data_IF_022882487446
#
_entry.id   IF_022882487446
#
_cell.length_a   1.000
_cell.length_b   1.000
_cell.length_c   1.000
_cell.angle_alpha   90.00
_cell.angle_beta   90.00
_cell.angle_gamma   90.00
#
_symmetry.space_group_name_H-M   'P 1'
#
loop_
_entity.id
_entity.type
_entity.pdbx_description
1 polymer ?
#
# COMPACT_ATOMS: atom_id res chain seq x y z
N UNK A 1 7.65 60.88 -4.54
CA UNK A 1 8.05 59.89 -5.02
C UNK A 1 8.54 59.16 -5.86
N UNK A 2 9.74 59.14 -6.53
CA UNK A 2 10.14 59.22 -8.03
C UNK A 2 9.49 58.07 -8.89
N UNK A 3 8.84 58.37 -9.84
CA UNK A 3 8.92 57.37 -11.29
C UNK A 3 10.06 56.02 -10.95
N UNK A 4 11.16 56.71 -10.96
CA UNK A 4 12.33 55.47 -10.68
C UNK A 4 12.04 54.24 -9.67
N UNK A 5 11.76 54.92 -8.78
CA UNK A 5 11.08 53.90 -7.74
C UNK A 5 10.68 53.33 -7.48
N UNK A 6 9.18 53.54 -8.35
CA UNK A 6 8.05 52.66 -8.12
C UNK A 6 8.31 51.72 -9.51
N UNK A 7 8.95 52.06 -10.85
CA UNK A 7 9.63 51.31 -11.58
C UNK A 7 10.28 50.12 -11.65
N UNK A 8 11.57 50.14 -10.73
CA UNK A 8 12.34 49.43 -9.88
C UNK A 8 11.72 48.32 -9.30
N UNK A 9 10.71 48.87 -8.69
CA UNK A 9 9.65 47.68 -7.70
C UNK A 9 8.65 47.07 -8.16
N UNK A 10 8.30 47.13 -9.43
CA UNK A 10 7.47 46.26 -10.14
C UNK A 10 8.28 45.44 -11.42
N UNK A 11 9.19 45.99 -11.28
CA UNK A 11 10.34 44.61 -12.54
C UNK A 11 11.11 44.05 -12.03
N UNK A 12 11.08 44.16 -10.00
CA UNK A 12 11.41 43.08 -9.16
C UNK A 12 10.52 41.95 -8.83
N UNK A 13 9.64 42.68 -8.55
CA UNK A 13 8.08 41.85 -8.05
C UNK A 13 7.99 40.68 -9.53
N UNK A 14 7.85 41.72 -10.85
CA UNK A 14 7.81 40.87 -11.90
C UNK A 14 8.97 39.79 -12.37
N UNK A 15 9.81 39.75 -11.98
CA UNK A 15 11.22 38.44 -12.27
C UNK A 15 11.01 37.64 -11.00
N UNK A 16 10.60 37.88 -9.44
CA UNK A 16 10.09 37.12 -8.63
C UNK A 16 8.66 36.31 -8.90
N UNK A 17 7.63 36.89 -8.78
CA UNK A 17 6.14 36.18 -9.66
C UNK A 17 6.48 34.77 -10.93
N UNK A 18 7.52 35.59 -11.80
CA UNK A 18 8.33 34.62 -12.69
C UNK A 18 8.90 33.41 -11.89
N UNK A 19 9.29 33.49 -10.83
CA UNK A 19 10.58 32.59 -10.48
C UNK A 19 9.79 31.43 -9.46
N UNK A 20 8.28 31.80 -9.24
CA UNK A 20 8.10 30.86 -8.24
C UNK A 20 7.25 29.66 -8.89
N UNK A 21 8.79 28.72 -8.73
CA UNK A 21 8.24 27.35 -8.90
C UNK A 21 7.51 27.02 -7.25
N UNK A 22 6.04 26.19 -7.35
CA UNK A 22 5.70 25.50 -5.97
C UNK A 22 6.63 24.24 -5.80
N UNK A 23 7.20 24.34 -4.87
CA UNK A 23 7.84 22.75 -4.41
C UNK A 23 7.44 22.07 -3.33
N UNK A 24 5.74 22.57 -3.08
CA UNK A 24 4.85 21.64 -2.28
C UNK A 24 4.35 20.07 -2.32
N UNK A 25 4.58 19.89 -3.86
CA UNK A 25 3.61 18.46 -4.01
C UNK A 25 4.32 17.77 -3.35
N UNK A 26 5.68 17.22 -3.75
CA UNK A 26 7.02 16.45 -2.69
C UNK A 26 6.52 16.01 -0.86
N UNK A 27 6.88 17.46 -0.64
CA UNK A 27 6.41 17.47 0.65
C UNK A 27 5.31 17.15 1.40
N UNK A 28 4.78 16.90 0.84
CA UNK A 28 2.92 16.18 1.46
C UNK A 28 3.01 15.10 0.61
N UNK A 29 3.91 14.07 -0.40
CA UNK A 29 3.85 12.94 -0.34
C UNK A 29 4.79 12.14 0.62
N UNK A 30 6.07 13.11 0.79
CA UNK A 30 7.03 12.29 1.38
C UNK A 30 6.26 12.35 3.32
N UNK A 31 5.48 13.03 3.88
CA UNK A 31 4.93 13.02 5.15
C UNK A 31 4.00 11.92 5.05
N UNK A 32 3.43 11.51 4.08
CA UNK A 32 2.55 10.14 3.85
C UNK A 32 3.49 8.92 3.94
N UNK A 33 4.66 8.88 3.48
CA UNK A 33 5.25 7.90 3.22
C UNK A 33 5.87 7.47 4.95
N UNK A 34 6.59 8.63 4.95
CA UNK A 34 6.83 8.60 6.52
C UNK A 34 5.50 8.21 7.48
N UNK A 35 4.71 8.69 7.48
CA UNK A 35 3.96 7.96 8.47
C UNK A 35 3.60 6.53 7.98
N UNK A 36 3.40 5.98 6.88
CA UNK A 36 3.06 4.90 6.52
C UNK A 36 4.47 3.56 7.26
N UNK A 37 5.85 4.19 7.01
CA UNK A 37 6.64 3.27 7.81
C UNK A 37 6.90 3.62 9.43
N UNK A 38 5.99 4.92 9.84
CA UNK A 38 5.89 4.64 11.53
C UNK A 38 5.04 3.92 11.94
N UNK A 39 4.15 3.55 11.06
CA UNK A 39 2.80 2.98 11.50
C UNK A 39 3.04 1.55 11.25
N UNK A 40 3.96 0.67 9.73
CA UNK A 40 4.88 0.05 9.97
C UNK A 40 5.49 -0.40 10.90
N UNK A 41 6.19 -0.14 11.74
CA UNK A 41 6.80 -0.08 12.70
C UNK A 41 5.96 -0.52 13.67
N UNK A 42 5.12 0.15 14.12
CA UNK A 42 4.13 0.26 15.58
C UNK A 42 3.42 -1.41 14.91
N UNK A 43 2.71 -1.71 13.70
CA UNK A 43 2.48 -2.89 13.61
C UNK A 43 3.43 -4.39 13.80
N UNK A 44 4.63 -3.98 13.06
CA UNK A 44 5.45 -5.12 13.85
C UNK A 44 5.46 -5.21 14.85
N UNK A 45 5.95 -4.47 15.72
CA UNK A 45 5.75 -4.63 17.11
C UNK A 45 5.01 -4.54 17.86
N UNK A 46 3.41 -5.15 17.44
CA UNK A 46 2.40 -5.44 17.85
C UNK A 46 2.31 -6.79 17.41
N UNK A 47 2.47 -7.05 16.55
CA UNK A 47 2.35 -8.67 15.74
C UNK A 47 3.38 -9.44 16.42
N UNK A 48 4.77 -8.85 16.71
CA UNK A 48 5.89 -9.74 17.34
C UNK A 48 5.26 -10.04 18.98
N UNK A 49 4.24 -9.30 19.37
CA UNK A 49 3.74 -9.06 21.18
C UNK A 49 2.54 -10.23 20.76
N UNK A 50 1.70 -10.15 20.02
CA UNK A 50 0.73 -11.02 19.84
C UNK A 50 1.45 -12.15 19.71
N UNK A 51 2.08 -12.93 18.80
CA UNK A 51 2.96 -13.98 18.98
C UNK A 51 3.38 -14.56 19.90
N UNK A 52 3.76 -14.13 20.71
CA UNK A 52 4.62 -13.96 21.83
C UNK A 52 3.16 -14.41 22.94
N UNK A 53 2.50 -14.16 22.99
CA UNK A 53 1.17 -14.25 23.65
C UNK A 53 0.66 -15.14 23.33
N UNK A 54 0.36 -15.46 22.03
CA UNK A 54 -0.55 -16.45 21.52
C UNK A 54 0.01 -18.12 20.89
N UNK A 55 1.16 -18.26 21.86
CA UNK A 55 1.86 -19.31 21.57
C UNK A 55 2.69 -19.70 20.08
N UNK A 56 2.89 -18.72 19.93
CA UNK A 56 4.17 -18.67 18.39
C UNK A 56 2.80 -18.33 17.03
N UNK A 57 1.56 -18.09 17.51
CA UNK A 57 1.01 -17.65 16.03
C UNK A 57 0.65 -16.55 16.25
N UNK A 58 0.58 -16.14 14.75
CA UNK A 58 -0.22 -14.54 14.16
C UNK A 58 -1.45 -14.38 13.74
N UNK A 59 -2.03 -13.59 13.94
CA UNK A 59 -3.46 -13.14 13.63
C UNK A 59 -3.99 -14.14 12.19
N UNK A 60 -4.74 -14.17 11.86
CA UNK A 60 -5.38 -14.52 10.65
C UNK A 60 -5.51 -13.32 9.66
N UNK A 61 -4.97 -13.20 7.84
CA UNK A 61 -5.80 -12.28 7.44
C UNK A 61 -6.75 -11.47 7.75
N UNK A 62 -8.08 -12.08 7.76
CA UNK A 62 -9.05 -11.44 7.68
C UNK A 62 -9.76 -10.86 9.05
N UNK A 63 -9.11 -11.25 9.95
CA UNK A 63 -8.86 -10.94 11.49
C UNK A 63 -7.61 -10.07 11.90
N UNK A 64 -7.02 -9.56 10.96
CA UNK A 64 -5.59 -9.08 11.50
C UNK A 64 -5.58 -8.05 12.53
N UNK A 65 -6.78 -7.22 11.72
CA UNK A 65 -6.86 -5.66 12.99
C UNK A 65 -7.27 -6.17 14.41
N UNK A 66 -8.51 -6.88 14.17
CA UNK A 66 -9.39 -7.43 15.19
C UNK A 66 -8.79 -8.19 16.16
N UNK A 67 -7.65 -9.19 15.96
CA UNK A 67 -6.65 -9.26 16.61
C UNK A 67 -5.49 -8.53 17.44
N UNK A 68 -5.67 -7.08 16.58
CA UNK A 68 -4.23 -6.23 17.47
C UNK A 68 -4.80 -5.46 18.05
N UNK A 69 -6.15 -4.86 17.95
CA UNK A 69 -6.76 -4.19 18.54
C UNK A 69 -7.96 -4.12 19.34
N UNK A 70 -8.48 -5.34 19.30
CA UNK A 70 -9.27 -6.23 20.46
C UNK A 70 -8.59 -6.93 21.17
N UNK A 71 -9.54 -7.70 22.83
CA UNK A 71 -8.82 -8.35 23.57
C UNK A 71 -9.22 -9.57 22.98
N UNK A 72 -8.25 -10.15 22.99
CA UNK A 72 -8.50 -11.77 22.32
C UNK A 72 -7.86 -13.12 23.21
N UNK A 73 -8.48 -14.07 23.15
CA UNK A 73 -8.47 -15.83 23.42
C UNK A 73 -7.10 -15.89 23.35
N UNK A 74 -6.42 -16.85 24.20
CA UNK A 74 -5.29 -17.47 23.88
C UNK A 74 -5.45 -18.14 22.14
N UNK A 75 -6.22 -18.91 21.57
CA UNK A 75 -6.58 -19.20 20.40
C UNK A 75 -6.97 -17.98 19.43
N UNK A 76 -6.83 -16.83 19.80
CA UNK A 76 -6.70 -15.48 18.84
C UNK A 76 -8.13 -14.83 18.50
N UNK A 77 -9.46 -15.61 19.00
CA UNK A 77 -10.54 -15.50 19.24
C UNK A 77 -10.81 -13.69 19.44
N UNK A 78 -11.18 -13.23 18.91
CA UNK A 78 -11.12 -11.58 19.49
C UNK A 78 -12.46 -11.49 20.07
N UNK A 79 -12.51 -10.26 20.73
CA UNK A 79 -13.78 -9.97 21.70
C UNK A 79 -13.72 -10.68 23.39
N UNK A 80 -12.77 -11.92 23.28
CA UNK A 80 -12.76 -12.90 24.65
C UNK A 80 -11.83 -12.65 24.85
N UNK A 81 -11.62 -13.47 26.27
CA UNK A 81 -10.41 -13.57 26.86
C UNK A 81 -9.76 -11.93 27.16
N UNK A 82 -8.65 -11.84 27.43
CA UNK A 82 -7.60 -10.71 28.37
C UNK A 82 -6.40 -10.69 27.61
N UNK A 83 -6.30 -10.94 26.38
CA UNK A 83 -4.57 -10.72 25.77
C UNK A 83 -4.91 -9.77 24.57
N UNK A 84 -3.84 -8.54 24.88
CA UNK A 84 -3.92 -7.46 24.12
C UNK A 84 -4.83 -6.28 24.77
N UNK A 85 -5.25 -5.46 24.08
CA UNK A 85 -4.80 -4.58 22.74
C UNK A 85 -3.71 -4.81 22.89
N UNK A 86 -2.55 -4.69 21.25
CA UNK A 86 -1.38 -4.52 21.12
C UNK A 86 -1.60 -3.43 20.46
N UNK A 87 -2.49 -2.87 19.83
CA UNK A 87 -2.91 -1.60 18.82
C UNK A 87 -3.62 -0.68 19.53
N UNK A 88 -3.76 0.80 19.59
CA UNK A 88 -4.98 1.51 20.07
C UNK A 88 -6.39 1.52 19.01
N UNK A 89 -5.95 1.51 17.46
CA UNK A 89 -6.45 1.58 16.02
C UNK A 89 -5.55 0.80 15.15
N UNK A 90 -6.81 0.48 14.19
CA UNK A 90 -5.87 0.26 12.81
C UNK A 90 -5.67 0.96 12.04
N UNK A 91 -4.27 1.00 11.60
CA UNK A 91 -3.37 2.19 10.82
C UNK A 91 -4.38 2.32 9.45
N UNK A 92 -4.25 3.76 9.10
CA UNK A 92 -4.86 4.21 7.65
C UNK A 92 -3.42 4.45 6.61
N UNK A 93 -3.35 3.37 5.73
CA UNK A 93 -2.61 4.04 4.55
C UNK A 93 -3.07 5.26 4.14
N UNK A 94 -2.05 5.58 4.28
CA UNK A 94 -1.96 7.38 3.61
C UNK A 94 -2.48 7.85 2.14
N UNK A 95 -1.77 6.80 1.61
CA UNK A 95 -2.40 6.62 -0.07
C UNK A 95 -3.33 6.15 -0.28
N UNK A 96 -4.12 5.18 -0.09
CA UNK A 96 -5.27 4.64 -0.26
C UNK A 96 -6.40 4.71 0.33
N UNK A 97 -6.15 5.24 1.80
CA UNK A 97 -6.98 6.40 2.25
C UNK A 97 -7.93 5.31 3.48
N UNK A 98 -7.33 3.51 3.22
CA UNK A 98 -8.59 2.92 4.01
C UNK A 98 -7.30 2.06 5.27
N UNK A 99 -8.20 0.79 5.52
CA UNK A 99 -7.15 0.28 6.63
C UNK A 99 -7.39 -1.53 6.68
N UNK A 100 -7.94 -2.05 5.13
CA UNK A 100 -7.82 -3.05 5.01
C UNK A 100 -7.02 -4.19 4.89
N UNK A 101 -6.48 -5.35 4.82
CA UNK A 101 -5.53 -5.82 4.89
C UNK A 101 -5.83 -7.13 4.23
N UNK A 102 -5.38 -7.40 3.31
CA UNK A 102 -5.16 -8.67 2.30
C UNK A 102 -4.37 -9.75 2.48
N UNK A 103 -4.28 -10.52 1.93
CA UNK A 103 -3.05 -11.92 1.73
C UNK A 103 -2.12 -11.21 0.19
N UNK A 104 -2.61 -10.15 -0.45
CA UNK A 104 -2.13 -9.37 -1.95
C UNK A 104 -2.11 -7.98 -1.88
N UNK A 105 -2.05 -7.58 -2.66
CA UNK A 105 -1.85 -6.02 -2.87
C UNK A 105 -2.88 -5.57 -3.54
N UNK A 106 -4.21 -6.07 -3.30
CA UNK A 106 -4.95 -5.33 -3.66
C UNK A 106 -6.18 -4.24 -2.72
N UNK A 107 -5.81 -5.08 -1.62
CA UNK A 107 -6.35 -4.10 -0.58
C UNK A 107 -5.38 -2.91 -0.02
N UNK A 108 -5.60 -2.23 1.23
CA UNK A 108 -4.51 -1.13 2.03
C UNK A 108 -3.56 -1.69 2.23
N UNK A 109 -3.65 -2.90 2.64
CA UNK A 109 -2.25 -3.05 3.39
C UNK A 109 -1.89 -5.00 3.08
N UNK A 110 -0.97 -5.29 2.69
CA UNK A 110 -0.61 -6.79 2.38
C UNK A 110 -0.40 -7.36 3.44
N UNK A 111 -0.51 -8.55 3.99
CA UNK A 111 -0.34 -9.44 5.07
C UNK A 111 -0.36 -10.79 5.00
N UNK A 112 1.05 -11.48 5.20
CA UNK A 112 1.39 -12.75 5.35
C UNK A 112 1.26 -13.14 6.33
N UNK A 113 0.27 -14.20 7.14
CA UNK A 113 0.06 -14.79 8.39
C UNK A 113 1.11 -15.94 8.20
N UNK A 114 1.45 -16.28 7.88
CA UNK A 114 2.70 -17.37 8.48
C UNK A 114 4.23 -17.07 8.19
N UNK A 115 4.17 -15.78 7.74
CA UNK A 115 5.48 -15.02 8.35
C UNK A 115 5.29 -13.80 9.36
N UNK A 116 3.85 -13.31 9.16
CA UNK A 116 3.73 -11.86 9.83
C UNK A 116 4.02 -10.79 9.60
N UNK A 117 4.83 -11.09 8.30
CA UNK A 117 5.15 -9.93 7.39
C UNK A 117 3.98 -8.38 6.96
N UNK A 118 3.52 -7.81 7.20
CA UNK A 118 3.17 -6.73 6.87
C UNK A 118 3.98 -5.20 5.63
N UNK A 119 3.27 -5.38 4.97
CA UNK A 119 3.75 -4.09 3.90
C UNK A 119 2.29 -3.48 3.74
N UNK A 120 2.71 -2.18 3.27
CA UNK A 120 1.77 -1.19 2.78
C UNK A 120 2.07 -1.22 1.49
N UNK A 121 0.57 -1.15 0.89
CA UNK A 121 0.26 -0.87 -0.41
C UNK A 121 -0.11 0.43 -1.08
N UNK A 122 0.84 0.36 -1.95
CA UNK A 122 1.11 1.75 -2.62
C UNK A 122 1.18 1.95 -4.08
N UNK A 123 0.78 3.16 -4.43
CA UNK A 123 0.84 3.42 -5.87
C UNK A 123 2.58 3.45 -6.53
N UNK A 124 2.47 2.74 -7.71
CA UNK A 124 3.82 2.17 -8.77
C UNK A 124 4.80 3.80 -8.23
N UNK A 125 4.06 4.75 -8.94
CA UNK A 125 4.90 6.18 -8.69
C UNK A 125 5.76 6.28 -7.00
N UNK A 126 5.25 5.99 -6.24
CA UNK A 126 5.52 6.09 -5.09
C UNK A 126 6.77 5.74 -4.62
N UNK A 127 6.88 4.32 -5.04
CA UNK A 127 8.11 3.21 -4.69
C UNK A 127 9.33 3.59 -5.16
N UNK A 128 9.94 4.24 -6.46
CA UNK A 128 10.77 4.60 -6.90
C UNK A 128 11.07 5.92 -6.63
N UNK A 129 9.88 7.27 -5.79
CA UNK A 129 10.19 8.28 -5.68
C UNK A 129 10.57 8.47 -4.33
N UNK A 130 10.37 7.60 -3.53
CA UNK A 130 11.21 7.37 -2.24
C UNK A 130 11.98 6.79 -1.88
N UNK A 131 12.44 5.74 -2.59
CA UNK A 131 13.54 4.78 -2.56
C UNK A 131 13.11 3.85 -1.68
N UNK A 132 11.56 2.73 -1.67
CA UNK A 132 11.34 2.52 -0.17
C UNK A 132 11.51 1.35 -0.27
N UNK A 133 11.50 0.31 0.43
CA UNK A 133 11.91 -1.01 0.51
C UNK A 133 11.30 -1.92 0.18
N UNK A 134 11.19 -3.05 -1.04
CA UNK A 134 10.52 -3.86 -0.86
C UNK A 134 10.06 -4.80 0.22
N UNK A 135 10.75 -4.57 1.65
CA UNK A 135 10.12 -5.18 2.39
C UNK A 135 8.82 -4.05 3.08
N UNK A 136 9.18 -3.16 3.01
CA UNK A 136 7.80 -1.99 3.76
C UNK A 136 6.84 -2.34 2.52
N UNK A 137 6.89 -1.80 1.71
CA UNK A 137 5.50 -1.20 0.63
C UNK A 137 5.22 -2.69 -0.57
N UNK A 138 4.42 -2.63 -1.33
CA UNK A 138 4.46 -3.33 -2.23
C UNK A 138 3.51 -2.37 -3.26
N UNK A 139 3.46 -2.82 -4.83
CA UNK A 139 2.59 -1.92 -5.53
C UNK A 139 1.20 -2.33 -5.65
N UNK A 140 0.70 -1.32 -5.68
CA UNK A 140 -0.88 -1.87 -6.09
C UNK A 140 -1.28 -2.48 -6.96
N UNK A 141 -2.29 -3.58 -7.13
CA UNK A 141 -2.44 -4.44 -8.18
C UNK A 141 -3.19 -3.58 -9.05
N UNK A 142 -2.73 -3.58 -10.39
CA UNK A 142 -3.77 -2.79 -11.24
C UNK A 142 -4.99 -3.55 -11.91
N UNK A 143 -6.11 -2.64 -11.55
CA UNK A 143 -7.10 -3.43 -12.02
C UNK A 143 -7.17 -3.98 -13.43
N UNK A 144 -6.60 -3.40 -14.04
CA UNK A 144 -6.51 -3.40 -15.94
C UNK A 144 -5.88 -4.85 -16.07
N UNK A 145 -5.92 -5.86 -15.54
CA UNK A 145 -5.61 -6.94 -15.73
C UNK A 145 -6.38 -7.61 -16.53
N UNK A 146 -6.95 -7.23 -17.81
CA UNK A 146 -7.50 -8.35 -18.90
C UNK A 146 -6.21 -8.59 -19.23
N UNK A 147 -5.91 -10.13 -19.10
CA UNK A 147 -5.16 -10.98 -19.45
C UNK A 147 -5.88 -10.75 -20.96
N UNK A 148 -5.18 -10.40 -22.11
CA UNK A 148 -5.75 -10.76 -23.25
C UNK A 148 -4.76 -11.53 -24.04
N UNK A 149 -5.58 -12.50 -24.05
CA UNK A 149 -5.51 -13.82 -24.14
C UNK A 149 -4.13 -13.98 -25.25
N UNK A 150 -2.94 -14.34 -24.92
CA UNK A 150 -1.55 -14.33 -25.73
C UNK A 150 -2.29 -14.78 -27.25
N UNK A 151 -1.52 -14.05 -28.48
CA UNK A 151 -1.97 -14.43 -30.10
C UNK A 151 -1.42 -15.65 -30.13
N UNK A 152 -0.44 -16.49 -29.14
CA UNK A 152 -0.22 -17.70 -29.43
C UNK A 152 -1.09 -18.86 -28.91
N UNK A 153 -2.07 -18.86 -28.19
CA UNK A 153 -3.03 -19.00 -27.38
C UNK A 153 -4.13 -19.38 -28.08
N UNK A 154 -4.61 -18.40 -29.10
CA UNK A 154 -5.32 -18.08 -30.31
C UNK A 154 -4.87 -19.42 -31.04
N UNK A 155 -4.06 -19.11 -31.57
CA UNK A 155 -3.36 -20.11 -32.49
C UNK A 155 -2.99 -21.10 -32.30
N UNK A 156 -2.82 -22.09 -31.29
CA UNK A 156 -3.54 -23.16 -30.90
C UNK A 156 -4.91 -23.71 -30.67
N UNK A 157 -5.73 -22.94 -30.20
CA UNK A 157 -6.93 -23.28 -30.48
C UNK A 157 -7.59 -23.64 -31.51
N UNK A 158 -6.95 -22.65 -32.91
CA UNK A 158 -7.47 -22.26 -34.11
C UNK A 158 -6.97 -23.50 -34.84
N UNK A 159 -5.51 -23.96 -34.32
CA UNK A 159 -4.60 -25.61 -34.89
C UNK A 159 -5.34 -26.75 -34.38
N UNK A 160 -6.24 -26.62 -33.17
CA UNK A 160 -6.98 -27.80 -32.56
C UNK A 160 -8.31 -27.91 -33.42
N UNK A 161 -8.63 -26.89 -33.35
CA UNK A 161 -10.03 -27.16 -34.17
C UNK A 161 -9.72 -27.32 -35.69
N UNK A 162 -8.85 -26.85 -36.27
CA UNK A 162 -8.49 -27.49 -37.22
C UNK A 162 -8.08 -28.79 -37.66
N UNK A 163 -7.56 -29.31 -36.79
CA UNK A 163 -7.11 -31.19 -36.40
C UNK A 163 -8.24 -31.56 -35.99
N UNK A 164 -9.45 -30.85 -35.04
CA UNK A 164 -10.74 -31.82 -35.09
C UNK A 164 -11.61 -32.32 -36.90
N UNK A 165 -11.20 -31.06 -37.28
CA UNK A 165 -12.04 -31.21 -38.36
C UNK A 165 -11.77 -32.20 -39.60
N UNK A 166 -10.42 -32.70 -39.93
CA UNK A 166 -9.63 -33.42 -40.42
C UNK A 166 -10.48 -34.69 -39.91
N UNK A 167 -10.20 -35.25 -38.43
CA UNK A 167 -10.40 -36.18 -37.90
C UNK A 167 -11.99 -37.15 -38.24
N UNK A 168 -13.14 -36.12 -38.63
CA UNK A 168 -14.26 -36.20 -38.66
C UNK A 168 -14.57 -36.14 -40.10
N UNK A 169 -13.80 -36.27 -41.15
CA UNK A 169 -14.11 -36.44 -42.78
C UNK A 169 -12.91 -37.76 -43.20
#
# INVERSE_FOLDING_TARGET
MSLTEILIVVVIIGILAGLVLPHYKDTSRRAKATTLLTDLQKVRGALQRYRDEHGGVFPRVGRLWDGLTEFTAVDGTPRTGSLGPYLSAAPINQFTGGSEAAADNTSDWEYDEGTGRVRGVVPADVIGEFALSPLDVVEMANSDGSDEPDDDDRLRESRYAEKARQYYE
#
